data_IF_524999823226
#
_entry.id   IF_524999823226
#
_cell.length_a   1.000
_cell.length_b   1.000
_cell.length_c   1.000
_cell.angle_alpha   90.00
_cell.angle_beta   90.00
_cell.angle_gamma   90.00
#
_symmetry.space_group_name_H-M   'P 1'
#
loop_
_entity.id
_entity.type
_entity.pdbx_description
1 polymer ?
#
# COMPACT_ATOMS: atom_id res chain seq x y z
N UNK A 1 -22.18 -1.02 6.61
CA UNK A 1 -21.39 -1.67 5.63
C UNK A 1 -20.25 -2.13 5.86
N UNK A 2 -18.99 -3.05 5.70
CA UNK A 2 -18.33 -3.51 6.33
C UNK A 2 -17.22 -2.38 5.66
N UNK A 3 -16.29 -2.32 6.24
CA UNK A 3 -15.38 -1.00 6.04
C UNK A 3 -14.45 -2.47 6.03
N UNK A 4 -14.30 -2.87 4.61
CA UNK A 4 -13.03 -4.41 4.23
C UNK A 4 -11.80 -3.27 4.21
N UNK A 5 -11.55 -4.13 5.68
CA UNK A 5 -10.19 -3.56 6.22
C UNK A 5 -8.97 -2.93 5.52
N UNK A 6 -8.78 -2.96 4.29
CA UNK A 6 -8.04 -2.47 3.16
C UNK A 6 -7.29 -1.11 3.48
N UNK A 7 -5.92 -0.82 3.65
CA UNK A 7 -5.37 0.41 3.47
C UNK A 7 -4.51 0.22 2.37
N UNK A 8 -4.52 1.34 1.46
CA UNK A 8 -3.76 1.38 0.15
C UNK A 8 -2.43 2.59 0.75
N UNK A 9 -1.05 2.35 0.32
CA UNK A 9 -0.22 3.25 0.86
C UNK A 9 0.06 3.63 -0.16
N UNK A 10 0.73 5.13 -1.06
CA UNK A 10 1.43 5.34 -1.80
C UNK A 10 3.02 5.86 -1.09
N UNK A 11 3.77 5.25 -1.48
CA UNK A 11 5.11 5.47 -1.95
C UNK A 11 5.92 6.00 -2.60
N UNK A 12 7.08 6.61 -1.89
CA UNK A 12 7.94 7.19 -3.36
C UNK A 12 8.76 6.43 -3.65
N UNK A 13 9.76 6.47 -4.92
CA UNK A 13 10.40 5.75 -5.66
C UNK A 13 11.38 5.33 -4.76
N UNK A 14 11.53 5.22 -3.00
CA UNK A 14 12.93 5.39 -2.74
C UNK A 14 12.60 3.56 -1.72
N UNK A 15 13.63 2.70 -1.72
CA UNK A 15 13.60 1.14 -1.02
C UNK A 15 13.86 1.81 0.22
N UNK A 16 13.88 2.78 0.75
CA UNK A 16 14.26 2.99 2.46
C UNK A 16 12.77 3.29 2.45
N UNK A 17 11.75 4.32 2.62
CA UNK A 17 10.85 4.67 2.90
C UNK A 17 9.57 3.55 2.19
N UNK A 18 10.00 2.76 1.34
CA UNK A 18 9.09 1.45 0.90
C UNK A 18 9.64 -0.10 2.29
N UNK A 19 10.84 0.60 2.95
CA UNK A 19 10.94 -0.83 3.97
C UNK A 19 10.36 -0.27 4.95
N UNK A 20 10.36 1.13 5.61
CA UNK A 20 9.48 2.09 6.63
C UNK A 20 8.05 1.77 6.37
N UNK A 21 7.34 1.51 5.24
CA UNK A 21 6.47 1.48 5.22
C UNK A 21 5.29 0.11 5.20
N UNK A 22 6.58 -0.64 4.90
CA UNK A 22 6.36 -2.01 5.43
C UNK A 22 6.32 -2.98 6.80
N UNK A 23 7.69 -2.33 7.23
CA UNK A 23 7.88 -2.03 8.76
C UNK A 23 6.07 -1.59 9.43
N UNK A 24 6.03 -0.60 9.20
CA UNK A 24 4.70 0.29 9.40
C UNK A 24 3.35 -0.75 9.51
N UNK A 25 3.23 -1.59 8.57
CA UNK A 25 1.78 -2.32 8.20
C UNK A 25 2.29 -3.38 9.08
N UNK A 26 3.27 -4.16 9.36
CA UNK A 26 3.52 -5.14 10.33
C UNK A 26 3.60 -4.73 11.95
N UNK A 27 3.85 -3.80 12.22
CA UNK A 27 3.74 -2.81 13.70
C UNK A 27 2.33 -2.68 13.77
N UNK A 28 1.72 -2.11 12.63
CA UNK A 28 -0.13 -1.77 12.85
C UNK A 28 -0.66 -3.37 12.82
N UNK A 29 -0.59 -4.75 13.44
CA UNK A 29 -0.59 -5.81 12.84
C UNK A 29 -1.57 -6.26 11.62
N UNK A 30 -1.43 -5.39 10.09
CA UNK A 30 -1.44 -5.72 9.01
C UNK A 30 -0.94 -7.06 7.90
N UNK A 31 -1.19 -7.26 7.54
CA UNK A 31 -1.05 -7.65 6.41
C UNK A 31 -0.75 -7.64 4.92
N UNK A 32 -0.18 -7.50 4.43
CA UNK A 32 0.99 -6.98 2.96
C UNK A 32 -0.01 -7.98 1.67
N UNK A 33 -0.92 -7.54 1.20
CA UNK A 33 -1.40 -8.15 0.32
C UNK A 33 -0.76 -7.87 -1.06
N UNK A 34 -0.11 -7.03 -1.25
CA UNK A 34 0.72 -6.38 -2.87
C UNK A 34 0.93 -5.56 -2.69
N UNK A 35 2.20 -5.50 -3.39
CA UNK A 35 3.38 -4.22 -3.39
C UNK A 35 3.16 -4.39 -5.17
N UNK A 36 3.11 -3.00 -5.53
CA UNK A 36 3.12 -2.66 -6.95
C UNK A 36 4.04 -1.19 -7.56
N UNK A 37 5.37 -1.40 -8.20
CA UNK A 37 6.02 -0.44 -8.21
C UNK A 37 5.27 0.78 -9.73
N UNK A 38 5.27 1.36 -9.69
CA UNK A 38 4.58 2.01 -11.04
C UNK A 38 5.43 3.12 -11.73
N UNK A 39 5.53 3.59 -12.79
CA UNK A 39 6.19 4.39 -13.52
C UNK A 39 5.66 5.90 -13.19
N UNK A 40 6.38 6.69 -13.26
CA UNK A 40 5.99 8.15 -13.40
C UNK A 40 4.73 8.13 -14.73
N UNK A 41 3.91 8.71 -14.39
CA UNK A 41 2.85 8.88 -15.35
C UNK A 41 2.05 10.18 -15.43
N UNK A 42 1.49 10.81 -16.61
CA UNK A 42 0.32 11.57 -16.53
C UNK A 42 -1.31 10.80 -16.08
N UNK A 43 -1.71 11.43 -15.35
CA UNK A 43 -2.94 11.17 -15.02
C UNK A 43 -4.10 11.97 -14.66
N UNK A 44 -5.05 11.82 -15.60
CA UNK A 44 -6.61 12.54 -15.05
C UNK A 44 -7.33 12.39 -13.66
N UNK A 45 -7.52 13.65 -12.69
CA UNK A 45 -7.71 13.90 -11.45
C UNK A 45 -8.77 15.09 -12.18
N UNK A 46 -10.64 14.77 -11.73
CA UNK A 46 -11.22 15.55 -11.58
C UNK A 46 -10.84 16.65 -13.47
N UNK A 47 -10.67 16.12 -14.09
CA UNK A 47 -10.25 16.34 -16.11
C UNK A 47 -9.88 16.77 -15.63
N UNK A 48 -8.18 17.46 -14.83
CA UNK A 48 -7.38 18.15 -14.65
C UNK A 48 -6.15 17.33 -15.03
N UNK A 49 -5.08 16.97 -16.16
CA UNK A 49 -4.23 16.28 -16.44
C UNK A 49 -3.56 16.73 -14.55
N UNK A 50 -2.25 15.64 -14.56
CA UNK A 50 -1.45 15.90 -13.32
C UNK A 50 -0.44 14.90 -13.74
N UNK A 51 0.90 15.46 -13.59
CA UNK A 51 2.10 14.13 -13.64
C UNK A 51 2.54 14.27 -12.04
N UNK A 52 2.23 12.39 -12.14
CA UNK A 52 2.48 11.92 -10.93
C UNK A 52 4.55 11.15 -11.00
N UNK A 53 4.81 11.06 -10.39
CA UNK A 53 6.19 10.56 -10.13
C UNK A 53 6.21 8.93 -9.94
N UNK A 54 7.47 8.28 -10.32
CA UNK A 54 7.29 6.80 -10.11
C UNK A 54 6.89 6.82 -8.43
N UNK A 55 6.75 5.22 -8.03
CA UNK A 55 6.64 5.37 -6.66
C UNK A 55 6.04 4.09 -6.56
N UNK A 56 5.95 3.29 -5.25
CA UNK A 56 5.31 1.83 -4.63
C UNK A 56 3.33 2.36 -4.56
N UNK A 57 2.74 1.53 -4.64
CA UNK A 57 1.69 1.27 -3.91
C UNK A 57 1.59 0.01 -3.14
N UNK A 58 1.57 0.34 -1.39
CA UNK A 58 1.46 -1.09 -0.94
C UNK A 58 -0.17 -1.35 -0.73
N UNK A 59 -0.75 -2.13 -0.57
CA UNK A 59 -1.97 -2.87 -0.23
C UNK A 59 -2.23 -3.60 0.93
N UNK A 60 -2.46 -3.31 2.14
CA UNK A 60 -2.35 -4.08 3.12
C UNK A 60 -4.16 -4.43 3.58
N UNK A 61 -4.31 -5.69 4.57
CA UNK A 61 -5.41 -5.68 5.02
C UNK A 61 -4.83 -5.87 6.64
N UNK A 62 -6.24 -5.38 6.80
CA UNK A 62 -5.89 -5.12 8.78
C UNK A 62 -7.41 -5.84 9.08
N UNK A 63 -8.17 -6.37 8.20
CA UNK A 63 -9.28 -7.27 8.79
C UNK A 63 -9.56 -8.69 9.05
N UNK A 64 -7.83 -8.84 8.73
CA UNK A 64 -7.65 -10.54 9.00
C UNK A 64 -7.27 -11.01 10.25
N UNK A 65 -8.32 -11.94 10.44
CA UNK A 65 -7.43 -12.75 11.64
C UNK A 65 -6.39 -13.02 11.66
N UNK A 66 -5.20 -13.43 12.63
CA UNK A 66 -4.07 -13.86 12.18
C UNK A 66 -4.43 -15.34 11.72
N UNK A 67 -3.29 -16.30 11.04
CA UNK A 67 -3.91 -17.26 10.53
C UNK A 67 -3.50 -18.26 11.35
N UNK A 68 -4.91 -19.03 11.94
CA UNK A 68 -4.22 -20.02 12.85
C UNK A 68 -3.14 -20.80 12.79
N UNK A 69 -2.26 -20.63 13.46
CA UNK A 69 -0.34 -21.32 13.56
C UNK A 69 -1.04 -22.78 13.96
N UNK A 70 -0.97 -23.08 12.97
CA UNK A 70 -1.67 -25.15 13.56
C UNK A 70 -0.05 -25.81 13.15
N UNK A 71 -0.44 -26.33 14.76
CA UNK A 71 0.62 -26.99 15.15
C UNK A 71 1.52 -28.25 14.78
#
# INVERSE_FOLDING_TARGET
>A
MSDDGYRVISVEDDPKLLQEALDQVSEDEGVVVSVLWQPSREVAVGGVSKQVSSGFVVIADFGLEPPDSHH
#
